data_IF_797702807536
#
_entry.id   IF_797702807536
#
_cell.length_a   1.000
_cell.length_b   1.000
_cell.length_c   1.000
_cell.angle_alpha   90.00
_cell.angle_beta   90.00
_cell.angle_gamma   90.00
#
_symmetry.space_group_name_H-M   'P 1'
#
loop_
_entity.id
_entity.type
_entity.pdbx_description
1 polymer ?
#
# COMPACT_ATOMS: atom_id res chain seq x y z
N UNK A 1 -22.40 31.80 -17.24
CA UNK A 1 -21.48 31.41 -16.80
C UNK A 1 -22.10 31.00 -15.98
N UNK A 2 -22.48 29.61 -15.56
CA UNK A 2 -23.02 28.66 -14.76
C UNK A 2 -22.32 28.39 -13.56
N UNK A 3 -21.79 28.97 -12.11
CA UNK A 3 -21.21 28.74 -11.00
C UNK A 3 -22.10 27.49 -9.79
N UNK A 4 -23.17 27.34 -10.09
CA UNK A 4 -24.21 26.96 -9.55
C UNK A 4 -24.38 25.19 -10.08
N UNK A 5 -23.80 24.97 -11.39
CA UNK A 5 -23.37 23.78 -12.13
C UNK A 5 -22.44 22.81 -11.94
N UNK A 6 -21.01 24.17 -11.56
CA UNK A 6 -19.97 23.12 -11.08
C UNK A 6 -19.91 22.93 -9.57
N UNK A 7 -20.68 23.62 -8.57
CA UNK A 7 -20.65 23.13 -7.35
C UNK A 7 -20.94 21.93 -7.08
N UNK A 8 -22.26 21.50 -7.83
CA UNK A 8 -23.29 20.46 -7.67
C UNK A 8 -22.47 19.45 -8.24
N UNK A 9 -21.78 19.61 -9.75
CA UNK A 9 -21.18 18.60 -9.73
C UNK A 9 -19.60 17.77 -9.37
N UNK A 10 -19.15 19.34 -8.60
CA UNK A 10 -17.98 19.03 -7.92
C UNK A 10 -18.52 18.39 -6.75
N UNK A 11 -19.55 18.30 -5.66
CA UNK A 11 -20.14 17.72 -4.61
C UNK A 11 -20.82 16.54 -4.92
N UNK A 12 -21.00 15.81 -5.93
CA UNK A 12 -21.76 14.60 -6.19
C UNK A 12 -20.33 13.93 -6.70
N UNK A 13 -19.38 14.52 -7.43
CA UNK A 13 -18.48 13.80 -7.23
C UNK A 13 -17.88 12.51 -6.42
N UNK A 14 -17.84 11.41 -7.07
CA UNK A 14 -17.35 10.21 -5.69
C UNK A 14 -16.41 10.19 -5.15
N UNK A 15 -15.56 10.74 -5.84
CA UNK A 15 -14.16 11.24 -5.18
C UNK A 15 -13.99 11.79 -4.45
N UNK A 16 -14.45 13.05 -4.56
CA UNK A 16 -15.22 14.21 -3.35
C UNK A 16 -15.48 14.03 -2.06
N UNK A 17 -16.64 13.29 -2.20
CA UNK A 17 -17.64 12.61 -1.64
C UNK A 17 -16.61 11.30 -0.40
N UNK A 18 -15.90 10.98 -0.84
CA UNK A 18 -14.86 9.69 -0.43
C UNK A 18 -13.89 11.02 0.40
N UNK A 19 -13.10 11.87 -0.18
CA UNK A 19 -12.24 13.25 0.19
C UNK A 19 -13.04 13.25 1.79
N UNK A 20 -14.10 13.29 2.01
CA UNK A 20 -15.13 13.92 3.06
C UNK A 20 -15.62 12.16 4.03
N UNK A 21 -16.04 11.32 2.87
CA UNK A 21 -16.58 10.36 3.80
C UNK A 21 -15.19 9.13 4.59
N UNK A 22 -14.25 9.82 3.60
CA UNK A 22 -13.19 8.69 4.47
C UNK A 22 -12.23 9.39 5.14
N UNK A 23 -11.88 10.61 5.62
CA UNK A 23 -11.61 11.11 7.22
C UNK A 23 -12.90 11.14 7.71
N UNK A 24 -14.05 10.84 7.79
CA UNK A 24 -15.12 10.50 8.74
C UNK A 24 -14.84 8.85 9.15
N UNK A 25 -15.09 8.44 8.31
CA UNK A 25 -15.02 6.87 8.37
C UNK A 25 -13.58 6.65 9.24
N UNK A 26 -12.29 7.26 8.99
CA UNK A 26 -10.88 7.59 9.19
C UNK A 26 -10.85 7.93 10.61
N UNK A 27 -11.85 8.58 11.06
CA UNK A 27 -11.72 9.36 12.28
C UNK A 27 -12.63 8.48 13.30
N UNK A 28 -13.49 8.11 13.20
CA UNK A 28 -14.89 7.19 13.36
C UNK A 28 -14.12 5.99 13.48
N UNK A 29 -13.39 5.22 12.73
CA UNK A 29 -12.19 4.31 13.27
C UNK A 29 -11.15 4.46 13.76
N UNK A 30 -10.86 6.00 13.54
CA UNK A 30 -9.41 5.85 14.36
C UNK A 30 -9.76 6.12 15.85
N UNK A 31 -11.31 6.55 16.35
CA UNK A 31 -11.41 6.71 17.40
C UNK A 31 -12.24 5.91 18.21
N UNK A 32 -12.49 4.52 17.77
CA UNK A 32 -12.89 3.27 18.11
C UNK A 32 -11.70 2.75 18.32
N UNK A 33 -10.83 2.60 17.40
CA UNK A 33 -9.40 1.76 17.66
C UNK A 33 -8.79 2.86 18.81
N UNK A 34 -8.62 3.88 19.43
CA UNK A 34 -8.21 4.64 20.71
C UNK A 34 -9.17 4.47 21.88
N UNK A 35 -10.10 4.47 21.79
CA UNK A 35 -11.28 4.11 22.65
C UNK A 35 -11.51 2.72 23.39
N UNK A 36 -11.44 1.22 22.28
CA UNK A 36 -11.67 0.12 22.96
C UNK A 36 -9.94 -0.25 23.62
N UNK A 37 -8.97 0.42 23.89
CA UNK A 37 -8.14 0.17 25.14
C UNK A 37 -8.58 1.04 26.67
N UNK A 38 -9.22 0.92 27.02
CA UNK A 38 -9.58 1.26 28.61
C UNK A 38 -8.30 1.75 29.01
N UNK A 39 -7.70 3.01 29.58
CA UNK A 39 -7.30 3.38 30.57
C UNK A 39 -7.23 3.12 32.16
N UNK A 40 -6.32 2.20 32.25
CA UNK A 40 -6.27 1.86 33.60
C UNK A 40 -4.86 2.34 34.04
N UNK A 41 -5.17 3.36 35.27
CA UNK A 41 -4.41 4.25 35.97
C UNK A 41 -3.30 5.23 35.50
N UNK A 42 -3.55 6.50 35.15
CA UNK A 42 -2.85 7.22 35.09
C UNK A 42 -1.19 7.21 36.06
N UNK A 43 -1.50 6.46 36.88
CA UNK A 43 -0.03 6.42 37.79
C UNK A 43 1.16 5.25 36.89
N UNK A 44 0.83 4.61 36.12
CA UNK A 44 1.51 3.87 35.58
C UNK A 44 2.81 4.13 34.48
N UNK A 45 3.99 4.64 34.94
CA UNK A 45 5.00 5.61 34.00
C UNK A 45 5.60 4.56 32.77
N UNK A 46 5.11 4.37 31.99
CA UNK A 46 5.05 4.08 30.47
C UNK A 46 4.19 4.26 29.70
N UNK A 47 4.80 5.15 29.17
CA UNK A 47 4.53 6.22 27.69
C UNK A 47 4.60 4.76 26.40
N UNK A 48 4.47 4.92 25.42
CA UNK A 48 4.65 3.85 24.27
C UNK A 48 6.24 4.38 24.47
N UNK A 49 7.58 4.24 24.75
CA UNK A 49 8.62 4.32 23.67
C UNK A 49 8.72 3.78 22.71
N UNK A 50 9.25 4.59 21.55
CA UNK A 50 9.46 3.91 20.41
C UNK A 50 10.08 2.97 20.49
N UNK A 51 9.76 1.81 19.48
CA UNK A 51 10.79 0.51 19.84
C UNK A 51 12.50 0.77 19.82
N UNK A 52 12.67 0.51 20.39
CA UNK A 52 14.49 0.70 21.32
C UNK A 52 14.69 0.18 20.29
N UNK A 53 15.51 1.06 19.43
CA UNK A 53 16.70 0.20 18.61
C UNK A 53 17.37 -0.64 19.07
N UNK A 54 17.10 -2.06 19.21
CA UNK A 54 17.36 -3.14 19.72
C UNK A 54 18.75 -3.23 18.67
N UNK A 55 19.74 -2.75 19.43
CA UNK A 55 21.50 -3.03 19.42
C UNK A 55 21.22 -4.56 19.41
N UNK A 56 21.03 -5.85 18.87
CA UNK A 56 21.14 -6.85 19.10
C UNK A 56 22.60 -6.71 19.56
N UNK A 57 23.54 -6.46 20.22
CA UNK A 57 24.49 -7.54 20.76
C UNK A 57 24.43 -9.12 20.87
N UNK A 58 24.46 -9.23 19.48
CA UNK A 58 24.95 -10.87 19.22
C UNK A 58 25.63 -11.85 19.95
N UNK A 59 25.27 -11.87 21.13
CA UNK A 59 26.18 -13.22 21.64
C UNK A 59 25.29 -14.55 20.73
N UNK A 60 26.64 -14.53 19.71
CA UNK A 60 26.57 -15.66 18.85
C UNK A 60 27.06 -16.72 19.42
N UNK A 61 25.84 -17.48 19.94
CA UNK A 61 25.51 -18.71 20.44
C UNK A 61 25.68 -19.67 18.65
N UNK A 62 26.53 -20.25 18.73
CA UNK A 62 26.95 -21.42 17.37
C UNK A 62 25.86 -22.33 18.33
N UNK A 63 24.85 -22.17 17.68
CA UNK A 63 23.82 -23.31 17.36
C UNK A 63 23.97 -24.18 16.03
N UNK A 64 24.77 -24.94 15.93
CA UNK A 64 25.19 -26.38 14.53
C UNK A 64 23.20 -26.57 14.16
N UNK A 65 22.47 -25.93 13.55
CA UNK A 65 21.60 -26.00 13.30
C UNK A 65 22.54 -27.15 11.69
N UNK A 66 22.08 -28.14 11.51
CA UNK A 66 22.98 -28.85 10.35
C UNK A 66 21.46 -28.74 9.66
N UNK A 67 21.71 -27.51 8.65
CA UNK A 67 21.07 -27.85 7.37
C UNK A 67 20.34 -28.96 6.60
N UNK A 68 20.31 -29.64 6.47
CA UNK A 68 20.19 -30.86 5.33
C UNK A 68 20.10 -30.14 3.95
N UNK A 69 21.03 -30.22 2.80
CA UNK A 69 20.69 -29.56 1.80
C UNK A 69 19.77 -30.65 1.37
N UNK A 70 18.43 -30.02 1.08
CA UNK A 70 17.45 -30.53 0.22
C UNK A 70 17.82 -29.74 -1.51
N UNK A 71 17.73 -31.30 -2.14
CA UNK A 71 17.97 -30.79 -4.00
C UNK A 71 16.97 -29.18 -4.21
N UNK A 72 17.93 -29.14 -5.32
CA UNK A 72 17.49 -28.31 -6.46
C UNK A 72 15.93 -28.74 -6.81
N UNK A 73 14.77 -28.90 -6.66
CA UNK A 73 14.02 -28.50 -7.34
C UNK A 73 13.26 -27.11 -7.99
N UNK A 74 12.87 -27.03 -9.09
CA UNK A 74 13.03 -25.78 -9.59
C UNK A 74 11.74 -24.94 -9.01
N UNK A 75 11.92 -23.97 -8.45
CA UNK A 75 11.71 -23.20 -7.67
C UNK A 75 9.83 -22.83 -7.55
N UNK A 76 8.63 -23.91 -7.42
CA UNK A 76 7.32 -23.74 -7.53
C UNK A 76 6.67 -22.44 -7.03
N UNK A 77 7.59 -21.81 -6.31
CA UNK A 77 6.99 -20.21 -6.07
C UNK A 77 6.99 -19.08 -6.95
N UNK A 78 7.92 -19.49 -7.73
CA UNK A 78 8.25 -18.33 -8.78
C UNK A 78 7.62 -18.93 -10.19
N UNK A 79 7.19 -19.94 -10.56
CA UNK A 79 6.32 -20.18 -11.38
C UNK A 79 4.50 -19.53 -11.02
N UNK A 80 4.45 -19.95 -9.90
CA UNK A 80 2.97 -19.25 -9.06
C UNK A 80 3.12 -17.57 -9.22
N UNK A 81 4.63 -17.26 -9.05
CA UNK A 81 4.41 -15.41 -9.28
C UNK A 81 4.01 -15.24 -10.77
N UNK A 82 4.61 -16.09 -11.44
CA UNK A 82 4.51 -15.17 -12.77
C UNK A 82 3.12 -15.34 -13.06
N UNK A 83 2.42 -16.65 -12.90
CA UNK A 83 1.08 -16.98 -13.34
C UNK A 83 -0.06 -15.91 -12.66
N UNK A 84 0.77 -15.64 -11.42
CA UNK A 84 -0.39 -14.58 -10.65
C UNK A 84 -0.01 -12.99 -11.25
N UNK A 85 1.25 -12.76 -11.68
CA UNK A 85 1.40 -11.94 -12.25
C UNK A 85 1.05 -11.38 -13.29
N UNK A 86 0.73 -12.30 -14.31
CA UNK A 86 0.06 -12.88 -15.48
C UNK A 86 -1.23 -12.73 -15.47
N UNK A 87 -2.42 -13.06 -14.47
CA UNK A 87 -3.27 -12.75 -14.12
C UNK A 87 -3.98 -11.32 -13.29
N UNK A 88 -2.77 -10.64 -12.85
CA UNK A 88 -2.73 -9.26 -12.70
C UNK A 88 -2.99 -8.80 -13.22
N UNK A 89 -2.02 -8.96 -14.53
CA UNK A 89 -1.63 -7.87 -15.88
C UNK A 89 -2.77 -8.09 -16.81
N UNK A 90 -3.69 -9.05 -16.99
CA UNK A 90 -4.72 -9.60 -17.36
C UNK A 90 -5.67 -8.76 -17.29
N UNK A 91 -6.33 -8.86 -15.68
CA UNK A 91 -7.02 -8.13 -14.92
C UNK A 91 -7.04 -6.77 -15.12
N UNK A 92 -5.67 -6.37 -14.80
CA UNK A 92 -5.60 -4.86 -15.57
C UNK A 92 -5.95 -4.77 -16.98
N UNK A 93 -5.28 -5.16 -17.56
CA UNK A 93 -6.04 -4.64 -19.02
C UNK A 93 -7.35 -4.77 -19.73
N UNK A 94 -8.36 -5.45 -18.52
CA UNK A 94 -9.36 -5.77 -19.05
C UNK A 94 -10.04 -4.76 -18.40
N UNK A 95 -9.82 -4.18 -16.94
CA UNK A 95 -10.36 -3.41 -15.71
C UNK A 95 -9.95 -2.58 -15.40
N UNK A 96 -8.96 -2.26 -16.87
CA UNK A 96 -8.06 -0.65 -15.63
C UNK A 96 -8.02 0.42 -15.38
N UNK A 97 -10.03 1.04 -16.22
CA UNK A 97 -10.36 2.14 -15.02
C UNK A 97 -10.72 1.62 -14.06
N UNK A 98 -11.30 0.77 -13.65
CA UNK A 98 -11.99 0.44 -12.60
C UNK A 98 -11.12 -0.64 -11.34
N UNK A 99 -9.92 -0.57 -11.90
CA UNK A 99 -8.74 -1.18 -10.89
C UNK A 99 -8.11 0.08 -10.22
N UNK A 100 -7.74 0.87 -11.33
CA UNK A 100 -7.12 2.48 -10.74
C UNK A 100 -8.35 3.45 -10.09
N UNK A 101 -9.61 3.50 -10.61
CA UNK A 101 -10.46 3.97 -9.56
C UNK A 101 -10.66 3.52 -7.95
N UNK A 102 -10.64 2.31 -7.85
CA UNK A 102 -10.68 1.22 -6.51
C UNK A 102 -9.64 1.66 -5.87
N UNK A 103 -7.99 1.55 -6.72
CA UNK A 103 -7.20 1.61 -6.04
C UNK A 103 -6.95 3.46 -5.65
N UNK A 104 -7.41 4.61 -6.36
CA UNK A 104 -7.21 5.83 -5.53
C UNK A 104 -8.82 5.82 -4.27
N UNK A 105 -9.70 5.30 -4.30
CA UNK A 105 -10.45 5.44 -3.08
C UNK A 105 -9.99 4.36 -1.47
N UNK A 106 -9.10 3.64 -2.06
CA UNK A 106 -8.49 2.61 -1.24
C UNK A 106 -7.26 3.58 -0.71
N UNK A 107 -6.71 4.22 -1.24
CA UNK A 107 -5.63 5.08 -0.95
C UNK A 107 -5.89 6.97 -0.16
N UNK A 108 -6.69 7.37 -0.96
CA UNK A 108 -7.13 7.77 -0.18
C UNK A 108 -7.97 7.82 1.54
N UNK A 109 -8.48 6.39 1.46
CA UNK A 109 -9.05 6.16 2.71
C UNK A 109 -7.94 5.87 3.55
N UNK A 110 -7.12 5.10 2.91
CA UNK A 110 -5.81 4.55 4.31
C UNK A 110 -4.76 5.90 4.33
N UNK A 111 -4.45 6.86 3.46
CA UNK A 111 -3.79 8.86 4.13
C UNK A 111 -4.99 9.02 4.71
N UNK A 112 -6.08 9.11 4.30
CA UNK A 112 -6.94 9.75 6.01
C UNK A 112 -6.95 9.09 7.02
N UNK A 113 -7.32 7.33 7.26
CA UNK A 113 -7.19 7.30 8.71
C UNK A 113 -5.88 7.34 8.81
N UNK A 114 -4.93 7.10 8.51
CA UNK A 114 -3.58 7.28 8.96
C UNK A 114 -3.22 9.16 9.81
N UNK A 115 -3.91 9.90 9.01
CA UNK A 115 -3.92 11.23 9.57
C UNK A 115 -5.22 11.31 10.52
N UNK A 116 -6.14 10.71 10.45
CA UNK A 116 -7.44 10.90 11.40
C UNK A 116 -6.44 10.57 12.83
N UNK A 117 -6.04 9.02 13.01
CA UNK A 117 -5.65 8.72 13.68
C UNK A 117 -4.84 9.04 14.19
N UNK A 118 -3.58 9.41 13.57
CA UNK A 118 -2.18 10.08 14.12
C UNK A 118 -2.57 11.33 15.00
N UNK A 119 -3.45 12.37 14.50
CA UNK A 119 -4.12 13.47 15.34
C UNK A 119 -4.64 12.97 16.32
N UNK A 120 -5.61 11.68 16.44
CA UNK A 120 -6.51 11.71 17.80
C UNK A 120 -5.78 11.38 18.92
N UNK A 121 -4.51 10.46 18.54
CA UNK A 121 -3.52 9.91 18.97
C UNK A 121 -2.75 11.19 19.68
N UNK A 122 -2.42 11.86 18.88
CA UNK A 122 -1.58 13.39 19.63
C UNK A 122 -2.51 14.07 20.66
N UNK A 123 -4.11 14.08 20.31
CA UNK A 123 -5.00 15.66 21.15
C UNK A 123 -5.38 14.30 22.22
N UNK A 124 -5.24 12.77 22.09
CA UNK A 124 -5.29 11.90 23.52
C UNK A 124 -3.74 11.71 24.67
N UNK A 125 -2.49 12.57 23.65
CA UNK A 125 -1.15 12.81 24.32
C UNK A 125 -0.55 11.05 24.47
N UNK A 126 -1.43 10.25 24.05
CA UNK A 126 -0.76 8.71 23.50
C UNK A 126 0.43 8.42 22.90
N UNK A 127 0.47 9.74 21.88
CA UNK A 127 2.27 9.70 21.17
C UNK A 127 2.87 10.86 21.81
N UNK A 128 3.89 10.65 22.31
CA UNK A 128 4.79 12.18 22.85
C UNK A 128 5.88 11.89 21.90
N UNK A 129 6.36 12.19 20.86
CA UNK A 129 7.56 11.89 19.85
C UNK A 129 7.60 11.71 18.62
N UNK A 130 8.56 12.67 18.01
CA UNK A 130 8.61 13.01 16.82
C UNK A 130 8.56 11.39 16.44
N UNK A 131 9.49 10.55 16.44
CA UNK A 131 9.58 9.24 16.19
C UNK A 131 8.08 8.37 15.95
N UNK A 132 7.46 8.84 16.58
CA UNK A 132 5.57 8.13 15.93
C UNK A 132 5.32 9.13 15.03
N UNK A 133 5.19 10.01 15.18
CA UNK A 133 4.67 11.02 14.22
C UNK A 133 5.06 10.77 12.74
N UNK A 134 6.74 10.55 12.64
CA UNK A 134 7.18 9.90 11.61
C UNK A 134 6.87 8.51 11.07
N UNK A 135 6.59 7.66 11.88
CA UNK A 135 5.80 6.63 11.35
C UNK A 135 4.23 6.34 10.81
N UNK A 136 3.52 7.43 11.44
CA UNK A 136 2.01 7.62 10.57
C UNK A 136 2.56 8.25 9.39
N UNK A 137 3.02 9.56 9.15
CA UNK A 137 2.98 10.26 8.30
C UNK A 137 3.66 9.27 7.00
N UNK A 138 4.76 8.49 7.41
CA UNK A 138 5.55 7.83 6.39
C UNK A 138 3.93 6.51 5.77
N UNK A 139 3.53 6.56 6.24
CA UNK A 139 2.06 5.16 5.52
C UNK A 139 0.97 6.42 4.83
N UNK A 140 1.09 7.85 5.36
CA UNK A 140 0.17 8.45 5.25
C UNK A 140 0.86 8.90 3.46
N UNK A 141 2.26 8.81 3.55
CA UNK A 141 2.79 9.68 2.30
C UNK A 141 3.18 8.49 1.33
N UNK A 142 3.20 7.58 1.55
CA UNK A 142 3.02 6.03 0.50
C UNK A 142 1.69 6.42 -0.27
N UNK A 143 0.64 6.13 0.96
CA UNK A 143 -0.80 5.87 0.46
C UNK A 143 -0.92 7.42 -0.78
N UNK A 144 -0.32 8.53 -0.07
CA UNK A 144 -0.60 10.11 -1.09
C UNK A 144 0.51 9.29 -2.12
N UNK A 145 1.47 9.31 -2.27
CA UNK A 145 2.51 8.48 -3.20
C UNK A 145 1.66 8.00 -4.33
N UNK A 146 1.08 6.64 -3.42
CA UNK A 146 0.32 6.09 -4.63
C UNK A 146 -1.16 6.77 -5.33
N UNK A 147 -1.70 7.78 -4.66
CA UNK A 147 -2.71 8.32 -5.54
C UNK A 147 -2.23 9.28 -6.66
N UNK A 148 -0.63 9.88 -6.54
CA UNK A 148 -0.32 10.37 -7.58
C UNK A 148 -0.26 9.43 -8.56
N UNK A 149 0.49 8.22 -8.57
CA UNK A 149 0.66 7.23 -9.73
C UNK A 149 -0.26 6.71 -10.41
N UNK A 150 -1.55 6.65 -9.24
CA UNK A 150 -2.66 6.01 -10.12
C UNK A 150 -3.47 6.96 -11.15
N UNK A 151 -3.13 7.88 -10.33
CA UNK A 151 -3.97 9.64 -11.14
C UNK A 151 -3.01 9.39 -12.29
N UNK A 152 -1.50 9.31 -12.39
CA UNK A 152 -0.88 9.45 -13.86
C UNK A 152 -1.17 8.63 -14.88
N UNK A 153 -1.79 7.15 -13.79
CA UNK A 153 -2.21 5.73 -14.91
C UNK A 153 -3.03 6.19 -15.22
N UNK A 154 -4.67 6.60 -14.83
CA UNK A 154 -5.69 7.09 -15.13
C UNK A 154 -5.56 8.07 -16.55
N UNK A 155 -4.97 8.84 -16.23
CA UNK A 155 -4.66 9.96 -17.15
C UNK A 155 -3.79 9.18 -18.76
N UNK A 156 -3.03 8.30 -18.72
CA UNK A 156 -2.34 7.62 -19.34
C UNK A 156 -3.35 6.54 -19.77
N UNK A 157 -4.10 5.81 -19.33
CA UNK A 157 -5.31 4.74 -19.76
C UNK A 157 -5.18 4.89 -21.74
N UNK A 158 -4.92 3.64 -22.24
CA UNK A 158 -5.29 3.47 -23.64
C UNK A 158 -6.84 3.10 -23.96
N UNK A 159 -7.68 4.11 -23.96
CA UNK A 159 -8.68 3.61 -24.16
C UNK A 159 -9.07 2.13 -24.95
N UNK A 160 -8.64 2.12 -25.92
CA UNK A 160 -8.98 0.74 -26.87
C UNK A 160 -8.23 -0.32 -26.66
N UNK A 161 -7.28 -0.19 -25.13
CA UNK A 161 -7.18 -1.43 -25.01
C UNK A 161 -7.55 -2.57 -24.66
N UNK A 162 -8.84 -2.13 -23.96
CA UNK A 162 -10.02 -2.60 -22.95
C UNK A 162 -10.88 -3.55 -24.16
N UNK A 163 -11.15 -2.71 -25.05
CA UNK A 163 -11.89 -3.32 -25.94
C UNK A 163 -11.27 -4.53 -26.90
N UNK A 164 -9.99 -3.93 -27.30
CA UNK A 164 -9.26 -4.99 -28.19
C UNK A 164 -8.71 -6.39 -26.99
N UNK A 165 -8.81 -6.45 -25.62
CA UNK A 165 -8.19 -7.34 -25.18
C UNK A 165 -9.72 -8.08 -25.00
N UNK A 166 -10.78 -7.72 -24.59
CA UNK A 166 -12.23 -8.44 -24.86
C UNK A 166 -12.49 -8.94 -25.87
N UNK A 167 -12.30 -8.64 -26.88
CA UNK A 167 -12.04 -9.08 -28.59
C UNK A 167 -11.31 -10.10 -29.07
N UNK A 168 -9.97 -10.19 -28.49
CA UNK A 168 -8.78 -10.84 -28.84
C UNK A 168 -8.49 -12.16 -27.67
N UNK A 169 -8.84 -11.50 -26.82
CA UNK A 169 -8.37 -12.47 -25.45
C UNK A 169 -7.11 -12.05 -24.91
N UNK A 170 -6.13 -12.66 -24.20
CA UNK A 170 -4.41 -12.35 -23.80
C UNK A 170 -3.80 -12.74 -24.92
N UNK A 171 -3.74 -13.58 -25.33
CA UNK A 171 -2.92 -14.46 -26.36
C UNK A 171 -2.89 -13.16 -27.84
N UNK A 172 -4.22 -13.04 -28.07
CA UNK A 172 -4.74 -12.36 -29.16
C UNK A 172 -4.28 -10.97 -29.26
N UNK A 173 -4.56 -10.61 -27.73
CA UNK A 173 -4.14 -8.52 -27.91
C UNK A 173 -2.50 -8.66 -27.95
N UNK A 174 -1.76 -9.81 -27.20
CA UNK A 174 -0.23 -9.41 -27.31
C UNK A 174 0.09 -9.57 -28.16
N UNK A 175 -0.43 -10.58 -29.12
CA UNK A 175 0.03 -11.38 -30.23
C UNK A 175 -0.43 -10.64 -31.56
N UNK A 176 -1.52 -10.01 -31.89
CA UNK A 176 -2.30 -9.67 -33.37
C UNK A 176 -2.76 -8.34 -33.53
N UNK A 177 -3.33 -8.04 -31.91
CA UNK A 177 -4.30 -6.69 -31.90
C UNK A 177 -3.04 -5.48 -31.65
N UNK A 178 -2.06 -5.29 -31.05
CA UNK A 178 -1.09 -4.46 -30.63
C UNK A 178 0.08 -4.55 -31.48
N UNK A 179 0.61 -3.52 -31.55
CA UNK A 179 2.40 -3.28 -32.38
C UNK A 179 3.09 -3.38 -30.65
N UNK A 180 4.81 -3.71 -31.13
CA UNK A 180 5.25 -4.12 -30.22
C UNK A 180 5.07 -2.94 -29.26
N UNK A 181 5.35 -1.87 -29.21
CA UNK A 181 5.33 -0.33 -28.73
C UNK A 181 4.07 -0.45 -27.63
N UNK A 182 2.88 -0.61 -28.49
CA UNK A 182 1.58 -0.40 -27.38
C UNK A 182 1.69 -1.93 -26.32
N UNK A 183 2.19 -3.19 -26.69
CA UNK A 183 2.37 -4.04 -26.16
C UNK A 183 3.69 -4.02 -24.83
N UNK A 184 4.54 -3.44 -25.33
CA UNK A 184 5.33 -2.87 -24.28
C UNK A 184 5.11 -1.96 -23.23
N UNK A 185 4.07 -0.83 -23.78
CA UNK A 185 3.51 -0.17 -22.82
C UNK A 185 2.77 -0.47 -21.66
N UNK A 186 1.96 -1.82 -21.98
CA UNK A 186 0.73 -2.47 -21.60
C UNK A 186 1.40 -3.38 -20.41
N UNK A 187 2.20 -4.04 -21.11
CA UNK A 187 3.01 -4.60 -19.56
C UNK A 187 3.74 -4.14 -19.02
N UNK A 188 4.31 -2.52 -19.23
CA UNK A 188 4.95 -1.99 -18.08
C UNK A 188 4.56 -1.27 -17.07
N UNK A 189 3.22 -1.10 -18.10
CA UNK A 189 2.35 0.22 -17.10
C UNK A 189 1.47 -0.42 -16.33
N UNK A 190 1.23 -2.48 -16.73
CA UNK A 190 0.20 -3.15 -15.76
C UNK A 190 1.21 -3.51 -14.36
N UNK A 191 2.27 -3.36 -15.08
CA UNK A 191 3.33 -3.74 -13.32
C UNK A 191 3.81 -3.06 -13.04
N UNK A 192 3.57 -1.76 -13.57
CA UNK A 192 3.58 -0.37 -12.37
C UNK A 192 2.81 -0.08 -11.75
N UNK A 193 1.38 -0.63 -12.00
CA UNK A 193 0.21 -0.42 -11.38
C UNK A 193 -0.01 -1.60 -10.26
N UNK A 194 0.73 -2.90 -10.47
CA UNK A 194 0.54 -4.04 -9.23
C UNK A 194 1.57 -3.82 -8.46
N UNK A 195 2.70 -2.49 -8.68
CA UNK A 195 3.70 -2.29 -8.03
C UNK A 195 2.60 -1.52 -6.73
N UNK A 196 2.17 -0.03 -7.45
CA UNK A 196 1.45 0.73 -6.50
C UNK A 196 0.41 -0.15 -5.58
N UNK A 197 -0.19 -1.13 -6.13
CA UNK A 197 -1.20 -1.98 -5.39
C UNK A 197 -0.50 -2.66 -3.99
N UNK A 198 0.97 -2.96 -4.49
CA UNK A 198 2.11 -3.34 -3.01
C UNK A 198 2.34 -2.34 -2.20
N UNK A 199 2.29 -1.12 -2.63
CA UNK A 199 2.68 -0.05 -2.03
C UNK A 199 1.90 0.43 -1.26
N UNK A 200 0.19 0.23 -1.67
CA UNK A 200 -1.14 0.37 -0.73
C UNK A 200 -1.34 -0.90 0.14
N UNK A 201 -0.90 -1.61 -0.02
CA UNK A 201 -0.96 -3.13 0.75
C UNK A 201 0.22 -2.73 2.00
N UNK A 202 1.38 -2.70 1.66
CA UNK A 202 2.21 -2.37 2.53
C UNK A 202 1.95 -0.98 4.19
N UNK A 203 1.50 0.18 3.02
CA UNK A 203 1.33 1.03 3.64
C UNK A 203 -0.11 1.21 4.99
N UNK A 204 -0.79 -0.07 4.50
CA UNK A 204 -1.85 0.05 5.29
C UNK A 204 -1.56 -1.22 6.47
N UNK A 205 -0.59 -2.17 5.97
CA UNK A 205 -0.07 -2.82 6.77
C UNK A 205 0.87 -2.45 7.81
N UNK A 206 1.34 -1.20 7.41
CA UNK A 206 2.67 -0.11 8.36
C UNK A 206 1.22 0.44 9.63
N UNK A 207 0.38 0.92 8.77
CA UNK A 207 -0.58 1.74 9.50
C UNK A 207 -0.99 0.95 10.79
N UNK A 208 -1.60 0.29 10.45
CA UNK A 208 -2.45 -1.59 11.10
C UNK A 208 -1.39 -2.04 12.17
N UNK A 209 -0.26 -2.79 11.80
CA UNK A 209 1.06 -2.86 12.53
C UNK A 209 1.37 -1.55 13.91
N UNK A 210 1.23 -0.48 13.77
CA UNK A 210 1.71 0.60 14.52
C UNK A 210 0.87 0.84 15.66
N UNK A 211 -0.30 0.71 14.78
CA UNK A 211 -1.75 1.05 16.02
C UNK A 211 -1.59 -0.17 16.37
N UNK A 212 -1.89 -1.53 16.28
CA UNK A 212 -1.14 -3.05 16.89
C UNK A 212 -0.61 -2.73 18.23
N UNK A 213 0.63 -2.50 17.86
CA UNK A 213 1.90 -2.10 18.46
C UNK A 213 1.46 -1.54 19.63
N UNK A 214 1.04 0.28 19.58
CA UNK A 214 0.39 1.40 20.11
C UNK A 214 -0.86 0.56 21.39
N UNK A 215 -1.29 0.05 20.85
CA UNK A 215 -2.36 -0.67 21.33
C UNK A 215 -2.35 -1.75 22.29
N UNK A 216 -1.01 -2.72 21.57
CA UNK A 216 -0.43 -3.92 22.62
C UNK A 216 0.22 -3.14 23.64
N UNK A 217 0.85 -2.12 23.68
CA UNK A 217 1.18 -1.41 24.88
C UNK A 217 0.52 -1.02 25.96
N UNK A 218 -0.54 -0.49 25.48
CA UNK A 218 -1.34 0.42 26.53
C UNK A 218 -2.79 -0.51 27.05
N UNK A 219 -2.22 -1.64 26.65
CA UNK A 219 -3.28 -2.72 27.11
C UNK A 219 -3.10 -4.25 27.83
N UNK A 220 -1.74 -4.09 28.32
CA UNK A 220 -0.84 -4.90 28.86
C UNK A 220 -1.16 -6.78 27.53
N UNK A 221 -0.85 -6.48 26.64
CA UNK A 221 -0.78 -7.67 25.94
C UNK A 221 -1.62 -8.36 25.76
N UNK A 222 -3.18 -7.58 25.61
CA UNK A 222 -4.09 -8.56 24.76
C UNK A 222 -3.95 -9.38 23.63
N UNK A 223 -3.97 -10.77 23.24
CA UNK A 223 -3.74 -11.78 22.47
C UNK A 223 -4.26 -11.13 21.41
N UNK A 224 -5.24 -10.79 20.95
CA UNK A 224 -5.96 -9.89 19.67
C UNK A 224 -4.38 -8.88 19.41
N UNK A 225 -4.01 -8.30 19.99
CA UNK A 225 -2.82 -6.82 19.62
C UNK A 225 -1.79 -6.97 18.98
N UNK A 226 -1.49 -8.59 20.62
CA UNK A 226 -0.13 -9.19 20.35
C UNK A 226 -0.14 -9.89 18.76
N UNK A 227 -1.08 -10.85 18.28
CA UNK A 227 -1.48 -11.64 17.10
C UNK A 227 -1.54 -10.73 15.84
N UNK A 228 -2.12 -9.66 16.01
CA UNK A 228 -2.13 -8.25 15.11
C UNK A 228 -0.91 -8.14 14.43
N UNK A 229 0.31 -8.02 15.38
CA UNK A 229 1.64 -7.39 15.43
C UNK A 229 2.49 -8.35 14.77
N UNK A 230 2.27 -9.83 15.07
CA UNK A 230 3.05 -10.78 14.58
C UNK A 230 2.66 -10.78 12.95
N UNK A 231 1.10 -10.73 13.11
CA UNK A 231 1.09 -11.17 11.62
C UNK A 231 1.30 -9.76 10.83
N UNK A 232 1.53 -8.88 10.92
CA UNK A 232 1.54 -7.44 10.33
C UNK A 232 3.35 -7.38 10.32
N UNK A 233 4.34 -8.20 10.59
CA UNK A 233 5.50 -7.79 11.44
C UNK A 233 6.43 -7.46 10.12
N UNK A 234 6.20 -8.59 8.99
CA UNK A 234 6.71 -8.09 7.97
C UNK A 234 6.57 -6.75 6.95
N UNK A 235 5.17 -6.05 7.03
CA UNK A 235 5.23 -4.53 6.55
C UNK A 235 6.00 -3.94 7.29
N UNK A 236 6.55 -4.26 8.59
CA UNK A 236 7.36 -3.08 9.19
C UNK A 236 8.88 -3.16 9.22
N UNK A 237 9.60 -1.95 9.94
CA UNK A 237 10.44 -1.53 9.97
C UNK A 237 11.35 -1.71 8.90
N UNK A 238 12.98 -1.94 8.66
CA UNK A 238 13.90 -1.03 7.59
C UNK A 238 13.10 -1.49 6.62
N UNK A 239 12.87 -3.17 5.93
CA UNK A 239 12.65 -3.70 5.14
C UNK A 239 11.29 -2.99 4.62
N UNK A 240 9.75 -3.56 5.89
CA UNK A 240 9.25 -2.82 4.71
C UNK A 240 9.06 -1.31 3.99
N UNK A 241 10.07 0.00 5.03
CA UNK A 241 10.12 1.11 4.03
C UNK A 241 10.83 1.02 3.47
N UNK A 242 11.98 0.62 3.39
CA UNK A 242 12.79 0.26 1.96
C UNK A 242 12.01 -0.66 0.63
N UNK A 243 11.52 -1.09 0.53
CA UNK A 243 10.56 -1.95 -0.38
C UNK A 243 9.42 -0.99 -0.57
N UNK A 244 8.68 -0.35 -0.24
CA UNK A 244 7.66 -0.03 -0.57
C UNK A 244 8.06 1.48 -1.04
N UNK A 245 9.09 2.33 -0.74
CA UNK A 245 10.21 3.46 -1.08
C UNK A 245 10.49 2.46 -2.56
N UNK A 246 11.24 1.71 -2.88
CA UNK A 246 11.47 1.31 -3.82
C UNK A 246 10.62 0.70 -5.21
N UNK A 247 9.49 0.56 -4.24
CA UNK A 247 8.38 -0.30 -5.17
C UNK A 247 7.48 1.06 -5.83
N UNK A 248 7.62 2.37 -4.83
CA UNK A 248 7.17 3.39 -5.55
C UNK A 248 8.01 4.01 -6.47
N UNK A 249 9.03 4.47 -6.46
CA UNK A 249 9.85 4.74 -7.59
C UNK A 249 9.77 3.59 -8.92
N UNK A 250 9.87 2.47 -8.68
CA UNK A 250 9.99 1.39 -9.54
C UNK A 250 8.58 1.77 -10.60
N UNK A 251 7.36 1.52 -10.15
CA UNK A 251 6.12 2.22 -10.24
C UNK A 251 5.86 3.62 -11.16
N UNK A 252 7.07 4.87 -10.78
CA UNK A 252 6.75 6.05 -11.33
C UNK A 252 7.44 5.18 -12.93
N UNK A 253 8.70 4.80 -13.39
CA UNK A 253 9.24 4.69 -14.41
C UNK A 253 8.65 3.75 -15.20
N UNK A 254 7.82 2.41 -14.54
CA UNK A 254 6.84 2.30 -15.37
C UNK A 254 5.94 2.77 -15.72
N UNK A 255 5.29 3.28 -15.51
CA UNK A 255 3.68 4.30 -15.24
C UNK A 255 4.34 5.23 -16.76
N UNK A 256 5.47 5.54 -16.48
CA UNK A 256 5.55 6.67 -17.14
C UNK A 256 5.80 6.53 -18.96
N UNK A 257 6.72 5.21 -18.84
CA UNK A 257 7.29 4.71 -20.02
C UNK A 257 8.82 4.60 -20.35
N UNK A 258 9.24 5.43 -19.21
CA UNK A 258 10.86 5.31 -19.08
C UNK A 258 11.41 4.15 -19.82
N UNK A 259 11.19 3.18 -18.73
CA UNK A 259 11.63 1.54 -18.72
C UNK A 259 11.45 1.21 -20.15
N UNK A 260 10.24 1.27 -20.34
CA UNK A 260 9.93 0.74 -21.78
C UNK A 260 10.50 1.89 -22.99
N UNK A 261 10.85 3.01 -22.73
CA UNK A 261 11.66 3.30 -23.82
C UNK A 261 13.09 2.54 -24.04
N UNK A 262 13.24 2.62 -22.77
CA UNK A 262 14.95 2.21 -22.40
C UNK A 262 14.85 0.75 -23.08
N UNK A 263 14.03 0.05 -23.32
CA UNK A 263 14.06 -1.31 -23.39
C UNK A 263 13.39 -1.51 -25.08
N UNK A 264 13.05 -0.82 -25.63
CA UNK A 264 13.05 -0.58 -27.22
C UNK A 264 13.79 0.26 -27.88
N UNK A 265 14.64 0.75 -27.59
CA UNK A 265 15.72 1.84 -27.99
C UNK A 265 17.07 0.39 -27.92
N UNK A 266 17.19 -0.41 -27.18
CA UNK A 266 18.32 -1.78 -27.69
C UNK A 266 18.17 -2.75 -28.95
#
# INVERSE_FOLDING_TARGET
MDVGSSLSSWALNPLVKDWFLSPFIGAVMGALFTAFVSSKDSNRSGLPQPPARTIYETRVVYQNSAKSRQGDGGNPELGFAFVVLGAVIYLYAVHAAKIIDAGLHVAYSSAAFSVCFFAFSLWRGRILGYQWAGIFLFSALMAWGSTILLGMAQVRIVPWFADAMTKHGIVGFYLNAVDEHGRSYAITQGFGIACTWLVLLFSIGWAIHYIALVNNFAADGNKLWSGIVRLTKVFSGAFGAGFSIVMLILSYFLIDGTIMNLWLNR
#
